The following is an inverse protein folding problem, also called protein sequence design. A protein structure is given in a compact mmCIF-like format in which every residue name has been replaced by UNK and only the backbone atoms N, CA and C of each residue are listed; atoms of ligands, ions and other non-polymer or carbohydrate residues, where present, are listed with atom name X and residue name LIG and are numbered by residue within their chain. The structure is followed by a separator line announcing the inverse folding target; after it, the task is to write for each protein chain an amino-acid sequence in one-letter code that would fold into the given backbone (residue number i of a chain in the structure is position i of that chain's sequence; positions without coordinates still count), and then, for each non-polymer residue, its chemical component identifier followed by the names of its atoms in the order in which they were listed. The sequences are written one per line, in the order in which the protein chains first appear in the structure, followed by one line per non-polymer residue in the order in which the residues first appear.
data_IF_153015636716
#
_entry.id   IF_153015636716
#
_cell.length_a   1.000
_cell.length_b   1.000
_cell.length_c   1.000
_cell.angle_alpha   90.00
_cell.angle_beta   90.00
_cell.angle_gamma   90.00
#
_symmetry.space_group_name_H-M   'P 1'
#
loop_
_entity.id
_entity.type
_entity.pdbx_description
1 polymer ?
#
# COMPACT_ATOMS: atom_id res chain seq x y z
N UNK A 1 19.10 2.34 -1.63
CA UNK A 1 17.96 2.49 -2.83
C UNK A 1 17.04 3.17 -1.95
N UNK A 2 16.16 3.79 -1.84
CA UNK A 2 15.24 4.85 -0.43
C UNK A 2 13.71 4.08 -1.09
N UNK A 3 12.74 3.73 0.51
CA UNK A 3 12.34 2.95 0.69
C UNK A 3 10.53 3.24 0.51
N UNK A 4 10.13 3.26 0.56
CA UNK A 4 8.61 3.34 1.29
C UNK A 4 7.65 2.76 0.95
N UNK A 5 6.65 2.65 2.19
CA UNK A 5 5.64 1.89 2.40
C UNK A 5 4.63 2.27 2.81
N UNK A 6 3.32 2.77 1.67
CA UNK A 6 2.01 3.46 1.43
C UNK A 6 1.18 2.77 2.49
N UNK A 7 0.50 2.88 3.46
CA UNK A 7 -0.64 2.37 4.34
C UNK A 7 -1.90 3.28 3.74
N UNK A 8 -3.23 2.63 3.25
CA UNK A 8 -4.17 3.18 2.71
C UNK A 8 -5.52 2.46 3.04
N UNK A 9 -6.43 2.94 3.60
CA UNK A 9 -8.02 2.35 4.25
C UNK A 9 -8.05 1.31 2.57
N UNK A 10 -8.35 2.06 1.51
CA UNK A 10 -8.77 1.80 0.73
C UNK A 10 -8.30 2.03 -0.79
N UNK A 11 -7.95 1.02 -1.48
CA UNK A 11 -7.81 1.66 -3.14
C UNK A 11 -9.24 1.41 -3.53
N UNK A 12 -9.88 2.94 -3.83
CA UNK A 12 -11.30 2.75 -4.76
C UNK A 12 -11.03 4.19 -5.71
N UNK A 13 -12.01 4.00 -6.60
CA UNK A 13 -11.52 5.58 -7.19
C UNK A 13 -12.13 6.85 -5.96
N UNK A 14 -11.29 7.86 -6.10
CA UNK A 14 -11.80 8.86 -4.93
C UNK A 14 -10.11 9.90 -4.55
N UNK A 15 -10.54 10.99 -4.00
CA UNK A 15 -9.18 11.81 -3.70
C UNK A 15 -8.10 11.36 -3.32
N UNK A 16 -8.24 10.73 -2.07
CA UNK A 16 -7.09 10.37 -1.31
C UNK A 16 -5.92 9.46 -2.30
N UNK A 17 -7.06 8.23 -2.75
CA UNK A 17 -6.49 7.05 -3.40
C UNK A 17 -5.65 7.67 -4.83
N UNK A 18 -6.14 8.78 -5.71
CA UNK A 18 -5.81 9.51 -6.57
C UNK A 18 -4.47 9.61 -6.61
N UNK A 19 -4.58 10.68 -5.43
CA UNK A 19 -3.09 11.40 -4.99
C UNK A 19 -1.76 10.19 -4.52
N UNK A 20 -2.58 9.39 -4.25
CA UNK A 20 -1.31 8.06 -3.68
C UNK A 20 -1.12 7.57 -4.95
N UNK A 21 -1.69 7.28 -5.80
CA UNK A 21 -1.22 6.66 -7.24
C UNK A 21 -0.37 7.69 -7.63
N UNK A 22 -0.22 8.71 -7.51
CA UNK A 22 0.08 9.58 -8.57
C UNK A 22 1.48 9.86 -8.04
N UNK A 23 1.33 10.36 -6.48
CA UNK A 23 2.54 10.28 -6.08
C UNK A 23 4.01 8.70 -5.87
N UNK A 24 2.99 7.58 -5.45
CA UNK A 24 3.62 6.48 -5.92
C UNK A 24 4.70 6.26 -6.93
N UNK A 25 3.52 6.68 -8.41
CA UNK A 25 4.05 6.27 -9.32
C UNK A 25 5.29 7.47 -9.60
N UNK A 26 5.01 8.62 -8.90
CA UNK A 26 6.93 9.73 -9.49
C UNK A 26 7.54 9.21 -8.63
N UNK A 27 7.24 8.84 -7.09
CA UNK A 27 8.32 7.96 -6.50
C UNK A 27 9.24 7.06 -7.20
N UNK A 28 8.38 6.28 -7.44
CA UNK A 28 8.80 5.14 -8.46
C UNK A 28 9.85 5.23 -9.63
N UNK A 29 9.34 6.40 -10.32
CA UNK A 29 10.04 6.96 -11.78
C UNK A 29 11.45 7.62 -11.08
N UNK A 30 11.59 8.07 -9.94
CA UNK A 30 12.65 8.78 -9.35
C UNK A 30 13.51 7.42 -8.68
N UNK A 31 13.21 6.12 -8.76
CA UNK A 31 14.09 5.02 -8.36
C UNK A 31 13.85 4.79 -7.36
N UNK A 32 12.86 4.93 -6.23
CA UNK A 32 12.29 4.86 -4.97
C UNK A 32 11.50 3.10 -5.31
N UNK A 33 12.37 2.52 -4.30
CA UNK A 33 10.98 1.13 -4.20
C UNK A 33 9.82 1.47 -3.29
N UNK A 34 8.80 1.39 -3.99
CA UNK A 34 7.51 1.79 -3.80
C UNK A 34 6.61 0.51 -3.09
N UNK A 35 6.12 0.63 -2.08
CA UNK A 35 4.74 -0.33 -2.28
C UNK A 35 3.56 -0.12 -1.56
N UNK A 36 2.52 -0.54 -1.49
CA UNK A 36 0.96 0.29 -1.23
C UNK A 36 0.45 -1.24 -0.45
N UNK A 37 -0.32 -1.04 0.52
CA UNK A 37 -1.04 -1.80 1.39
C UNK A 37 -1.98 -1.24 1.89
N UNK A 38 -3.21 -1.81 1.29
CA UNK A 38 -4.77 -1.39 1.14
C UNK A 38 -5.04 -2.28 2.25
N UNK A 39 -5.95 -1.78 3.73
CA UNK A 39 -6.82 -2.62 4.54
C UNK A 39 -7.58 -3.46 4.56
N UNK A 40 -8.50 -2.53 3.56
CA UNK A 40 -9.53 -3.19 2.93
C UNK A 40 -9.17 -3.86 1.35
N UNK A 41 -10.58 -5.22 0.65
CA UNK A 41 -9.84 -5.34 -0.31
C UNK A 41 -10.24 -4.41 -1.50
N UNK A 42 -8.70 -4.13 -2.45
CA UNK A 42 -8.95 -3.02 -3.14
C UNK A 42 -10.13 -2.55 -4.68
N UNK A 43 -10.69 -2.10 -4.93
CA UNK A 43 -11.50 -1.95 -6.09
C UNK A 43 -11.11 -1.59 -7.13
N UNK A 44 -9.98 -0.69 -7.27
CA UNK A 44 -9.11 0.13 -8.06
C UNK A 44 -8.22 0.90 -8.24
N UNK A 45 -6.98 0.40 -9.05
CA UNK A 45 -5.73 0.79 -9.40
C UNK A 45 -4.48 -0.20 -9.02
N UNK A 46 -4.63 -0.96 -8.57
CA UNK A 46 -3.86 -2.41 -8.38
C UNK A 46 -3.16 -2.53 -9.82
N UNK A 47 -3.81 -2.66 -11.18
CA UNK A 47 -3.30 -2.89 -12.09
C UNK A 47 -1.95 -2.14 -12.46
N UNK A 48 -3.25 -0.53 -12.23
CA UNK A 48 -1.84 0.48 -12.96
C UNK A 48 -0.71 0.48 -12.11
N UNK A 49 -0.85 0.49 -10.42
CA UNK A 49 0.26 0.16 -9.79
C UNK A 49 1.50 -1.01 -9.92
N UNK A 50 0.72 -2.20 -10.24
CA UNK A 50 1.61 -3.46 -10.82
C UNK A 50 2.46 -3.19 -11.46
N UNK A 51 1.61 -2.54 -12.71
CA UNK A 51 2.13 -2.75 -14.50
C UNK A 51 3.34 -2.04 -14.34
N UNK A 52 3.51 -0.84 -13.44
CA UNK A 52 4.81 0.32 -13.38
C UNK A 52 5.70 -0.25 -11.96
N UNK A 53 5.64 -1.69 -11.76
CA UNK A 53 6.36 -2.50 -11.01
C UNK A 53 6.12 -2.13 -9.35
N UNK A 54 4.86 -1.16 -8.98
CA UNK A 54 4.89 -0.83 -7.59
C UNK A 54 3.96 -2.00 -6.61
N UNK A 55 4.71 -2.87 -5.88
CA UNK A 55 3.73 -4.19 -5.25
C UNK A 55 2.43 -3.52 -4.34
N UNK A 56 1.47 -3.90 -4.47
CA UNK A 56 0.29 -4.01 -3.96
C UNK A 56 -0.34 -4.90 -2.84
N UNK A 57 -0.16 -4.64 -1.82
CA UNK A 57 -0.70 -5.48 -0.57
C UNK A 57 -2.35 -5.53 0.23
N UNK A 58 -3.16 -6.71 -0.01
CA UNK A 58 -3.91 -6.19 1.31
C UNK A 58 -4.21 -7.06 2.37
N UNK A 59 -4.51 -6.13 3.74
CA UNK A 59 -4.68 -6.95 4.62
C UNK A 59 -6.15 -7.52 4.84
N UNK A 60 -7.19 -7.42 3.80
CA UNK A 60 -8.31 -7.74 3.76
C UNK A 60 -9.49 -7.83 4.94
N UNK A 61 -9.10 -6.87 5.22
CA UNK A 61 -9.92 -6.66 6.27
C UNK A 61 -11.45 -6.15 6.22
N UNK A 62 -12.45 -7.30 6.08
CA UNK A 62 -13.79 -6.71 6.10
C UNK A 62 -14.42 -6.64 7.09
N UNK A 63 -14.79 -6.74 7.99
CA UNK A 63 -15.40 -6.52 9.30
C UNK A 63 -14.44 -5.77 10.43
N UNK A 64 -15.25 -5.02 10.79
CA UNK A 64 -15.08 -4.42 12.58
C UNK A 64 -14.76 -5.15 13.47
N UNK A 65 -14.90 -6.48 13.56
CA UNK A 65 -14.72 -7.34 14.82
C UNK A 65 -12.93 -6.91 15.14
N UNK A 66 -12.50 -7.10 16.81
CA UNK A 66 -11.24 -6.89 17.11
C UNK A 66 -10.43 -7.91 16.79
N UNK A 67 -10.04 -8.07 15.61
CA UNK A 67 -9.14 -9.26 15.38
C UNK A 67 -7.97 -9.00 15.43
N UNK A 68 -7.03 -9.48 15.81
CA UNK A 68 -5.21 -8.91 15.68
C UNK A 68 -4.35 -9.52 14.58
N UNK A 69 -5.42 -9.98 13.58
CA UNK A 69 -4.57 -11.16 12.55
C UNK A 69 -3.89 -9.87 11.70
N UNK A 70 -5.09 -8.69 11.18
CA UNK A 70 -4.59 -7.68 10.57
C UNK A 70 -3.43 -7.49 10.62
N UNK A 71 -2.95 -6.05 11.59
CA UNK A 71 -1.71 -5.67 12.48
C UNK A 71 -0.95 -6.44 12.43
N UNK A 72 -0.93 -7.82 12.99
CA UNK A 72 0.18 -9.11 12.79
C UNK A 72 0.74 -9.04 11.89
N UNK A 73 -0.40 -9.41 10.20
CA UNK A 73 -0.08 -9.43 9.27
C UNK A 73 0.60 -7.95 8.62
N UNK A 74 0.00 -6.81 8.92
CA UNK A 74 0.85 -5.26 8.86
C UNK A 74 2.16 -5.44 8.74
N UNK A 75 2.40 -5.62 10.43
CA UNK A 75 3.77 -5.99 11.22
C UNK A 75 4.37 -6.92 10.41
N UNK A 76 4.74 -8.39 9.64
CA UNK A 76 4.97 -8.84 9.10
C UNK A 76 5.02 -8.11 7.55
N UNK A 77 4.64 -7.91 7.11
CA UNK A 77 4.54 -7.30 5.73
C UNK A 77 5.49 -5.93 6.01
N UNK A 78 5.85 -5.43 6.81
CA UNK A 78 6.97 -4.07 7.02
C UNK A 78 8.18 -4.92 7.77
N UNK A 79 8.20 -5.69 8.14
CA UNK A 79 9.87 -6.18 8.71
C UNK A 79 9.90 -6.79 7.71
N UNK A 80 9.31 -7.53 6.72
CA UNK A 80 9.90 -8.31 5.48
C UNK A 80 10.25 -7.46 4.65
N UNK A 81 9.44 -6.30 4.28
CA UNK A 81 9.73 -5.20 3.52
C UNK A 81 11.11 -4.61 3.77
N UNK A 82 11.27 -3.96 5.17
CA UNK A 82 12.11 -3.42 5.57
C UNK A 82 12.04 -1.72 5.07
N UNK A 83 11.21 -1.04 5.41
CA UNK A 83 10.60 -0.13 4.38
C UNK A 83 11.85 1.51 5.41
N UNK A 84 12.25 2.46 4.84
CA UNK A 84 12.82 3.48 5.26
C UNK A 84 11.48 4.82 5.62
N UNK A 85 10.42 4.39 5.11
CA UNK A 85 9.34 5.42 5.76
C UNK A 85 8.43 4.35 5.15
N UNK A 86 7.52 4.44 6.87
CA UNK A 86 5.57 4.20 6.79
C UNK A 86 5.04 5.24 6.47
N UNK A 87 4.06 5.63 5.78
CA UNK A 87 2.87 6.54 5.31
C UNK A 87 2.05 6.37 4.90
N UNK A 88 0.89 6.55 5.84
CA UNK A 88 -0.31 6.64 6.10
C UNK A 88 -1.02 7.73 5.38
#
# INVERSE_FOLDING_TARGET
MKQVLFVITSLAYGGAETQLVHLATRLKSRGWKVGVISLIPPKAYVKDLETVGISVFSLGIRRKFPEPRPVLRLARIIQKWRPDIVHS
#
